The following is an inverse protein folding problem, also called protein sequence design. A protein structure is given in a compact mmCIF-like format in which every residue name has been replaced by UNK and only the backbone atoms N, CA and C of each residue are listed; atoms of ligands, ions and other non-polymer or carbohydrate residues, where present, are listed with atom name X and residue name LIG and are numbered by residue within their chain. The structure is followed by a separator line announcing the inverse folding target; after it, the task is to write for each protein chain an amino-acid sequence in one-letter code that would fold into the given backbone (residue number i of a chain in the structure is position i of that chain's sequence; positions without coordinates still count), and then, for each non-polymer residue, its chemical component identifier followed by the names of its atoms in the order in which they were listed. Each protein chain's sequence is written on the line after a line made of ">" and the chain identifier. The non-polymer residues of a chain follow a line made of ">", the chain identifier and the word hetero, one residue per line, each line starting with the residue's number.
data_IF_320602172677
#
_entry.id   IF_320602172677
#
_cell.length_a   1.000
_cell.length_b   1.000
_cell.length_c   1.000
_cell.angle_alpha   90.00
_cell.angle_beta   90.00
_cell.angle_gamma   90.00
#
_symmetry.space_group_name_H-M   'P 1'
#
loop_
_entity.id
_entity.type
_entity.pdbx_description
1 polymer ?
#
# COMPACT_ATOMS: atom_id res chain seq x y z
N UNK A 1 -1.30 8.50 -17.19
CA UNK A 1 -0.83 8.37 -15.95
C UNK A 1 -1.04 9.32 -14.73
N UNK A 2 -1.52 9.25 -13.99
CA UNK A 2 -1.79 9.73 -12.49
C UNK A 2 -0.91 10.66 -11.23
N UNK A 3 -0.51 11.61 -10.97
CA UNK A 3 -0.05 12.19 -10.52
C UNK A 3 1.66 12.54 -11.37
N UNK A 4 1.35 12.62 -12.35
CA UNK A 4 2.87 12.53 -12.90
C UNK A 4 3.65 11.48 -12.59
N UNK A 5 3.55 9.68 -12.83
CA UNK A 5 4.00 8.68 -12.70
C UNK A 5 3.49 7.57 -13.17
N UNK A 6 4.82 7.01 -14.28
CA UNK A 6 4.18 6.20 -15.18
C UNK A 6 4.71 4.78 -14.02
N UNK A 7 3.25 3.93 -13.56
CA UNK A 7 3.52 2.85 -12.55
C UNK A 7 2.52 1.92 -13.50
N UNK A 8 2.93 0.72 -13.72
CA UNK A 8 2.09 -0.15 -14.57
C UNK A 8 1.19 -0.80 -13.72
N UNK A 9 0.29 -0.82 -14.05
CA UNK A 9 -1.04 -1.64 -13.25
C UNK A 9 -0.98 -3.42 -13.58
N UNK A 10 -0.93 -4.14 -12.25
CA UNK A 10 -1.40 -5.37 -12.38
C UNK A 10 -2.77 -5.95 -12.18
N UNK A 11 -3.64 -6.47 -12.93
CA UNK A 11 -5.13 -6.84 -12.96
C UNK A 11 -4.98 -7.64 -11.56
N UNK A 12 -4.62 -8.35 -11.24
CA UNK A 12 -4.62 -9.09 -10.02
C UNK A 12 -4.62 -8.08 -8.42
N UNK A 13 -3.58 -7.09 -8.52
CA UNK A 13 -3.45 -6.48 -7.12
C UNK A 13 -4.35 -5.44 -7.59
N UNK A 14 -4.87 -5.01 -8.65
CA UNK A 14 -5.85 -4.03 -9.07
C UNK A 14 -7.46 -4.91 -8.55
N UNK A 15 -7.88 -6.31 -8.52
CA UNK A 15 -8.82 -6.73 -8.30
C UNK A 15 -8.92 -7.12 -6.78
N UNK A 16 -7.35 -7.69 -6.23
CA UNK A 16 -7.23 -7.39 -4.53
C UNK A 16 -7.35 -5.79 -4.09
N UNK A 17 -7.01 -4.91 -4.86
CA UNK A 17 -7.62 -3.60 -4.49
C UNK A 17 -8.59 -3.06 -4.42
N UNK A 18 -9.77 -3.33 -5.39
CA UNK A 18 -11.16 -2.82 -5.38
C UNK A 18 -11.95 -3.92 -4.66
N UNK A 19 -11.48 -4.94 -3.87
CA UNK A 19 -12.41 -5.98 -2.77
C UNK A 19 -12.06 -5.20 -1.34
N UNK A 20 -10.68 -4.36 -1.64
CA UNK A 20 -10.80 -4.42 -0.12
C UNK A 20 -10.80 -2.60 -0.02
N UNK A 21 -10.95 -2.00 -1.53
CA UNK A 21 -11.77 -0.45 -1.65
C UNK A 21 -12.68 -0.50 -2.27
N UNK A 22 -13.72 -0.64 -1.80
CA UNK A 22 -14.80 -0.41 -3.35
C UNK A 22 -15.31 0.65 -3.58
N UNK A 23 -15.52 1.43 -4.86
CA UNK A 23 -15.54 2.64 -5.40
C UNK A 23 -16.99 3.28 -4.75
N UNK A 24 -18.19 2.94 -4.59
CA UNK A 24 -18.89 3.75 -3.67
C UNK A 24 -18.41 3.63 -2.30
N UNK A 25 -17.68 3.25 -1.64
CA UNK A 25 -17.06 3.27 -0.27
C UNK A 25 -15.80 4.29 0.21
N UNK A 26 -14.96 4.41 -1.16
CA UNK A 26 -13.97 4.84 -0.93
C UNK A 26 -12.92 5.99 0.41
N UNK A 27 -14.15 6.67 0.79
CA UNK A 27 -13.47 7.57 1.94
C UNK A 27 -14.08 6.83 2.87
N UNK A 28 -15.16 5.99 3.43
CA UNK A 28 -15.28 5.19 4.28
C UNK A 28 -14.35 4.43 4.74
N UNK A 29 -13.85 3.41 3.81
CA UNK A 29 -12.95 2.54 3.94
C UNK A 29 -11.18 3.72 4.46
N UNK A 30 -11.02 4.11 3.71
CA UNK A 30 -10.26 4.94 4.06
C UNK A 30 -10.18 5.44 5.87
N UNK A 31 -11.16 6.13 5.90
CA UNK A 31 -11.22 6.60 7.61
C UNK A 31 -11.00 5.11 8.43
N UNK A 32 -11.60 3.80 7.89
CA UNK A 32 -11.39 2.78 8.71
C UNK A 32 -10.23 1.96 8.37
N UNK A 33 -9.29 2.80 7.75
CA UNK A 33 -7.94 2.46 7.31
C UNK A 33 -7.57 1.45 6.47
N UNK A 34 -7.07 1.59 4.90
CA UNK A 34 -6.42 0.42 4.39
C UNK A 34 -5.07 -0.15 4.53
N UNK A 35 -5.57 -1.22 4.75
CA UNK A 35 -3.31 -2.10 4.70
C UNK A 35 -3.08 -2.52 3.98
N UNK A 36 -1.78 -3.01 3.10
CA UNK A 36 -1.38 -3.41 3.41
C UNK A 36 -0.05 -4.04 3.69
N UNK A 37 -0.28 -5.70 4.10
CA UNK A 37 0.40 -6.76 4.28
C UNK A 37 1.36 -7.36 4.04
N UNK A 38 2.63 -7.39 4.13
CA UNK A 38 3.59 -8.34 3.58
C UNK A 38 3.71 -9.19 4.53
N UNK A 39 3.62 -10.29 3.82
CA UNK A 39 4.03 -11.91 4.50
C UNK A 39 5.01 -12.79 3.78
N UNK A 40 6.25 -13.54 4.67
CA UNK A 40 6.85 -14.59 3.72
C UNK A 40 6.23 -15.83 4.36
N UNK A 41 6.16 -16.96 3.35
CA UNK A 41 5.82 -18.57 4.07
C UNK A 41 7.15 -19.26 3.70
N UNK A 42 7.66 -20.08 4.43
CA UNK A 42 8.30 -20.76 4.44
C UNK A 42 7.74 -22.21 4.03
N UNK A 43 8.66 -23.26 3.06
CA UNK A 43 8.32 -24.35 2.27
C UNK A 43 7.38 -24.85 3.41
N UNK A 44 7.66 -25.22 5.17
CA UNK A 44 7.02 -25.81 5.85
C UNK A 44 5.93 -25.26 6.42
N UNK A 45 5.39 -24.21 5.81
CA UNK A 45 4.04 -23.53 5.78
C UNK A 45 3.78 -22.47 7.14
N UNK A 46 5.36 -22.49 7.76
CA UNK A 46 5.49 -21.38 8.66
C UNK A 46 5.43 -19.76 7.94
N UNK A 47 4.14 -19.16 8.32
CA UNK A 47 4.03 -17.96 8.02
C UNK A 47 4.36 -16.39 8.75
N UNK A 48 5.06 -15.46 8.66
CA UNK A 48 5.47 -14.21 9.54
C UNK A 48 5.21 -13.12 8.20
N UNK A 49 4.27 -11.99 9.32
CA UNK A 49 4.33 -11.03 8.77
C UNK A 49 5.21 -9.93 8.72
N UNK A 50 5.98 -9.49 7.64
CA UNK A 50 6.99 -8.67 7.67
C UNK A 50 7.08 -7.00 7.69
N UNK A 51 5.95 -7.12 7.19
CA UNK A 51 5.20 -5.42 7.20
C UNK A 51 3.95 -5.40 7.12
N UNK A 52 3.67 -3.76 7.91
CA UNK A 52 2.46 -3.30 7.35
C UNK A 52 2.22 -2.08 7.44
N UNK A 53 1.86 -2.12 6.23
CA UNK A 53 1.86 -0.63 5.06
C UNK A 53 0.29 -0.22 5.22
N UNK A 54 0.24 1.12 6.00
CA UNK A 54 -1.40 1.68 6.72
C UNK A 54 -1.46 3.33 6.17
N UNK A 55 -2.78 3.58 4.94
CA UNK A 55 -3.12 4.35 4.38
C UNK A 55 -4.27 4.77 5.21
N UNK A 56 -3.88 6.24 5.88
CA UNK A 56 -4.89 7.05 6.54
C UNK A 56 -5.37 8.29 6.65
N UNK A 57 -6.71 8.68 6.75
CA UNK A 57 -6.95 10.43 6.68
C UNK A 57 -6.63 10.62 7.96
N UNK A 58 -5.80 11.78 8.50
CA UNK A 58 -5.94 12.25 9.97
C UNK A 58 -6.71 12.78 9.58
N UNK A 59 -7.60 12.90 10.81
CA UNK A 59 -9.25 13.77 10.78
C UNK A 59 -8.68 15.12 11.58
N UNK A 60 -7.74 14.86 12.83
CA UNK A 60 -7.62 16.47 13.23
C UNK A 60 -6.73 17.36 12.42
N UNK A 61 -6.36 16.92 11.44
CA UNK A 61 -5.83 17.60 10.76
C UNK A 61 -6.62 17.64 9.18
N UNK A 62 -7.43 19.12 9.27
CA UNK A 62 -8.18 19.17 8.16
C UNK A 62 -7.17 20.73 7.66
N UNK A 63 -6.60 21.15 6.49
CA UNK A 63 -6.59 22.32 6.03
C UNK A 63 -7.74 23.09 4.79
N UNK A 64 -8.70 23.42 5.41
CA UNK A 64 -9.90 23.88 3.96
C UNK A 64 -9.37 24.95 3.77
N UNK A 65 -8.57 25.06 3.65
CA UNK A 65 -7.87 26.91 3.18
C UNK A 65 -7.20 26.36 1.96
N UNK A 66 -6.60 25.27 1.34
CA UNK A 66 -6.03 24.82 0.36
C UNK A 66 -7.39 24.37 -0.71
N UNK A 67 -7.55 25.19 -1.57
CA UNK A 67 -8.51 25.62 -2.64
C UNK A 67 -8.18 25.19 -3.69
N UNK A 68 -6.75 24.83 -3.86
CA UNK A 68 -6.26 24.29 -5.42
C UNK A 68 -6.55 22.79 -5.36
N UNK A 69 -6.67 22.02 -6.52
CA UNK A 69 -6.93 20.37 -6.61
C UNK A 69 -5.46 20.22 -7.32
N UNK A 70 -4.90 21.45 -7.74
CA UNK A 70 -3.75 21.17 -8.04
C UNK A 70 -2.63 20.75 -7.08
N UNK A 71 -2.48 21.47 -6.27
CA UNK A 71 -1.70 21.51 -5.05
C UNK A 71 -2.21 19.83 -4.12
N UNK A 72 -2.81 19.51 -3.87
CA UNK A 72 -3.11 18.22 -3.60
C UNK A 72 -2.57 17.23 -4.63
N UNK A 73 -3.16 17.23 -5.72
CA UNK A 73 -2.28 16.33 -6.90
C UNK A 73 -0.97 16.18 -7.09
N UNK A 74 -0.57 17.20 -6.70
CA UNK A 74 1.23 17.56 -6.50
C UNK A 74 2.00 16.81 -5.36
N UNK A 75 1.14 17.20 -4.29
CA UNK A 75 1.63 16.54 -2.99
C UNK A 75 0.93 14.95 -3.28
N UNK A 76 0.24 14.13 -3.51
CA UNK A 76 -0.09 13.31 -3.77
C UNK A 76 1.11 12.43 -4.64
N UNK A 77 1.62 12.84 -5.62
CA UNK A 77 2.90 12.70 -6.58
C UNK A 77 4.28 12.67 -5.35
N UNK A 78 4.24 13.98 -4.65
CA UNK A 78 5.65 13.54 -3.79
C UNK A 78 5.61 12.38 -2.93
N UNK A 79 3.98 12.22 -2.45
CA UNK A 79 3.86 10.86 -1.67
C UNK A 79 3.98 9.93 -2.58
N UNK A 80 3.59 9.66 -3.72
CA UNK A 80 3.82 8.31 -4.35
C UNK A 80 5.36 7.78 -4.48
N UNK A 81 6.35 9.42 -4.74
CA UNK A 81 7.59 9.12 -5.00
C UNK A 81 8.49 9.17 -3.56
N UNK A 82 7.57 9.06 -2.77
CA UNK A 82 8.48 8.79 -1.49
C UNK A 82 8.44 7.39 -1.33
N UNK A 83 6.94 6.76 -0.76
CA UNK A 83 6.79 5.34 -1.15
C UNK A 83 7.53 4.87 -1.87
N UNK A 84 7.84 5.22 -2.95
CA UNK A 84 8.75 3.96 -4.23
C UNK A 84 9.86 4.01 -3.59
N UNK A 85 10.40 5.38 -3.14
CA UNK A 85 11.27 5.21 -2.57
C UNK A 85 12.07 4.54 -0.84
N UNK A 86 10.76 4.69 -0.07
CA UNK A 86 10.51 3.65 1.39
C UNK A 86 10.87 2.12 0.79
N UNK A 87 9.90 2.04 0.12
CA UNK A 87 9.74 0.39 -0.17
C UNK A 87 11.16 -0.40 -0.53
N UNK A 88 12.06 0.31 -1.06
CA UNK A 88 13.43 -0.34 -1.74
C UNK A 88 14.18 -0.46 -0.46
N UNK A 89 14.46 0.23 0.37
CA UNK A 89 15.17 0.40 1.36
C UNK A 89 14.97 -0.36 2.97
N UNK A 90 14.05 -1.18 2.90
CA UNK A 90 13.21 -2.01 4.03
C UNK A 90 13.72 -2.97 4.10
N UNK A 91 13.91 -4.06 4.78
CA UNK A 91 14.56 -5.46 5.13
C UNK A 91 13.69 -6.49 4.34
N UNK A 92 12.14 -5.84 4.08
CA UNK A 92 11.57 -6.39 3.40
C UNK A 92 11.61 -6.88 2.09
N UNK A 93 11.99 -5.79 1.52
CA UNK A 93 12.21 -5.57 -0.05
C UNK A 93 13.62 -6.56 -0.57
N UNK A 94 14.81 -6.37 0.60
CA UNK A 94 15.58 -7.02 0.69
C UNK A 94 15.44 -8.53 0.65
N UNK A 95 14.47 -9.33 1.24
CA UNK A 95 14.82 -10.65 1.57
C UNK A 95 13.13 -11.02 0.19
N UNK A 96 12.61 -10.10 -0.24
CA UNK A 96 11.89 -10.60 -1.68
C UNK A 96 12.28 -10.69 -2.09
N UNK A 97 13.58 -10.17 -2.69
CA UNK A 97 14.80 -10.35 -3.96
C UNK A 97 15.64 -11.71 -4.07
N UNK A 98 15.14 -12.30 -2.62
CA UNK A 98 15.82 -13.26 -2.49
C UNK A 98 14.91 -14.58 -2.84
N UNK A 99 13.40 -14.63 -2.37
CA UNK A 99 12.73 -15.51 -2.82
C UNK A 99 13.03 -16.54 -3.98
N UNK A 100 14.30 -15.98 -5.02
CA UNK A 100 14.28 -17.14 -6.27
C UNK A 100 15.45 -18.10 -5.98
N UNK A 101 16.07 -17.75 -4.79
CA UNK A 101 17.21 -18.67 -4.31
C UNK A 101 17.32 -19.00 -3.00
N UNK A 102 16.26 -18.42 -2.24
CA UNK A 102 15.99 -19.00 -0.96
C UNK A 102 14.83 -19.88 -0.68
N UNK A 103 14.39 -20.68 0.13
CA UNK A 103 12.64 -21.59 0.60
C UNK A 103 11.98 -20.85 1.32
N UNK A 104 11.62 -19.59 0.46
CA UNK A 104 10.05 -19.39 0.85
C UNK A 104 9.50 -18.49 -0.06
N UNK A 105 7.75 -18.03 0.07
CA UNK A 105 7.64 -17.17 -1.15
C UNK A 105 7.16 -15.68 -0.13
N UNK A 106 7.27 -14.84 -0.47
CA UNK A 106 5.95 -13.51 -0.20
C UNK A 106 5.17 -13.39 -0.72
N UNK A 107 4.13 -13.18 0.26
CA UNK A 107 2.76 -13.11 0.02
C UNK A 107 2.46 -11.36 0.28
N UNK A 108 1.33 -10.62 -0.21
CA UNK A 108 0.26 -9.87 -0.03
C UNK A 108 -0.74 -10.04 0.19
N UNK A 109 -1.24 -9.31 1.01
CA UNK A 109 -2.66 -9.02 1.68
C UNK A 109 -3.32 -7.63 1.78
N UNK A 110 -4.83 -7.32 0.48
CA UNK A 110 -4.75 -5.84 0.94
C UNK A 110 -6.12 -6.32 1.65
N UNK A 111 -6.19 -5.52 2.98
CA UNK A 111 -7.85 -5.20 3.47
C UNK A 111 -8.30 -3.72 3.76
N UNK A 112 -9.03 -3.31 4.39
CA UNK A 112 -9.62 -2.21 5.48
C UNK A 112 -9.95 -2.77 6.72
N UNK A 113 -10.03 -1.75 7.70
CA UNK A 113 -10.32 -1.75 9.23
C UNK A 113 -9.07 -2.38 9.97
N UNK A 114 -9.89 -2.92 11.27
CA UNK A 114 -8.59 -3.54 12.23
C UNK A 114 -7.57 -3.99 11.54
N UNK A 115 -6.14 -4.10 12.11
CA UNK A 115 -5.10 -4.82 11.10
C UNK A 115 -5.23 -6.02 12.20
N UNK A 116 -4.59 -7.37 11.21
CA UNK A 116 -4.81 -8.83 11.48
C UNK A 116 -3.60 -9.23 12.54
#
# INVERSE_FOLDING_TARGET
>A
DWFNLQIPDSPEVNQATKNALPSDRVLETIKSQLHVEISVQTEDGDEMVLELWTLELDETQFDTSLKAMNTVYFRMGILLKSLITITRITPAYHLSRKQRTESFTIFYRVYNGEPK
#
